data_IF_175371460612
#
_entry.id   IF_175371460612
#
_cell.length_a   1.000
_cell.length_b   1.000
_cell.length_c   1.000
_cell.angle_alpha   90.00
_cell.angle_beta   90.00
_cell.angle_gamma   90.00
#
_symmetry.space_group_name_H-M   'P 1'
#
loop_
_entity.id
_entity.type
_entity.pdbx_description
1 polymer ?
#
# COMPACT_ATOMS: atom_id res chain seq x y z
N UNK A 1 -1.90 17.39 -33.30
CA UNK A 1 -2.21 16.82 -34.54
C UNK A 1 -3.40 16.97 -35.41
N UNK A 2 -4.64 16.88 -34.79
CA UNK A 2 -5.81 17.22 -34.49
C UNK A 2 -6.50 18.88 -34.81
N UNK A 3 -5.62 19.65 -34.17
CA UNK A 3 -5.74 21.54 -34.27
C UNK A 3 -6.69 21.67 -33.14
N UNK A 4 -7.22 20.57 -31.95
CA UNK A 4 -8.20 21.22 -31.41
C UNK A 4 -7.31 21.96 -30.03
N UNK A 5 -7.62 23.17 -29.72
CA UNK A 5 -7.32 24.29 -28.81
C UNK A 5 -6.87 25.75 -29.62
N UNK A 6 -6.24 25.28 -31.04
CA UNK A 6 -5.58 26.11 -31.73
C UNK A 6 -6.29 27.46 -32.21
N UNK A 7 -7.83 27.71 -31.93
CA UNK A 7 -8.54 28.85 -32.16
C UNK A 7 -8.25 29.27 -31.04
N UNK A 8 -8.65 31.32 -31.46
CA UNK A 8 -8.63 32.33 -30.54
C UNK A 8 -9.13 31.74 -28.90
N UNK A 9 -9.97 31.26 -29.63
CA UNK A 9 -10.75 30.65 -28.33
C UNK A 9 -11.05 29.41 -27.57
N UNK A 10 -9.74 28.71 -28.17
CA UNK A 10 -9.48 26.90 -28.08
C UNK A 10 -9.06 27.27 -26.87
N UNK A 11 -8.82 26.44 -25.90
CA UNK A 11 -7.82 25.36 -24.72
C UNK A 11 -8.14 24.36 -24.51
N UNK A 12 -6.93 23.36 -24.43
CA UNK A 12 -6.55 22.62 -24.20
C UNK A 12 -6.13 22.69 -22.11
N UNK A 13 -7.20 22.12 -21.54
CA UNK A 13 -6.81 21.49 -19.66
C UNK A 13 -6.68 20.44 -19.68
N UNK A 14 -4.77 20.55 -19.00
CA UNK A 14 -4.54 19.43 -18.95
C UNK A 14 -4.16 18.94 -17.31
N UNK A 15 -4.12 18.40 -16.35
CA UNK A 15 -3.98 17.84 -15.23
C UNK A 15 -3.54 16.70 -15.17
N UNK A 16 -2.33 16.75 -13.78
CA UNK A 16 -1.28 15.97 -13.59
C UNK A 16 -0.63 15.55 -12.15
N UNK A 17 -1.20 15.33 -11.08
CA UNK A 17 -0.25 15.35 -9.86
C UNK A 17 0.96 14.66 -9.58
N UNK A 18 1.32 13.83 -10.88
CA UNK A 18 2.37 13.01 -10.60
C UNK A 18 3.73 13.91 -11.19
N UNK A 19 4.88 13.29 -10.49
CA UNK A 19 6.29 14.08 -11.54
C UNK A 19 6.69 12.44 -12.18
N UNK A 20 7.77 12.87 -12.95
CA UNK A 20 7.85 11.51 -14.10
C UNK A 20 8.63 10.91 -13.61
N UNK A 21 8.58 9.47 -13.73
CA UNK A 21 9.69 8.44 -13.58
C UNK A 21 9.89 7.88 -14.11
N UNK A 22 11.39 7.10 -13.94
CA UNK A 22 11.75 6.58 -15.09
C UNK A 22 11.50 5.32 -15.03
N UNK A 23 10.37 4.60 -14.71
CA UNK A 23 9.28 3.64 -15.41
C UNK A 23 8.85 3.95 -16.42
N UNK A 24 8.59 5.38 -16.08
CA UNK A 24 6.94 6.21 -17.32
C UNK A 24 7.83 6.02 -18.96
N UNK A 25 9.12 6.31 -19.10
CA UNK A 25 9.77 6.95 -19.91
C UNK A 25 9.38 5.79 -21.29
N UNK A 26 9.27 4.50 -20.76
CA UNK A 26 8.90 3.06 -21.65
C UNK A 26 7.76 3.52 -22.32
N UNK A 27 6.49 4.06 -22.15
CA UNK A 27 5.14 4.60 -23.04
C UNK A 27 4.68 5.82 -22.79
N UNK A 28 5.63 7.13 -22.10
CA UNK A 28 5.01 8.13 -22.10
C UNK A 28 5.85 8.95 -22.64
N UNK A 29 6.08 8.63 -23.90
CA UNK A 29 7.10 9.43 -25.15
C UNK A 29 7.53 10.96 -25.54
N UNK A 30 6.66 11.52 -24.93
CA UNK A 30 6.25 13.29 -24.60
C UNK A 30 7.77 13.19 -23.77
N UNK A 31 8.37 12.74 -22.99
CA UNK A 31 9.02 12.29 -21.60
C UNK A 31 10.62 12.12 -21.86
N UNK A 32 11.68 12.46 -21.19
CA UNK A 32 12.97 12.24 -21.50
C UNK A 32 13.76 12.14 -20.36
N UNK A 33 14.69 11.57 -20.67
CA UNK A 33 15.45 11.19 -18.87
C UNK A 33 16.07 12.15 -18.48
N UNK A 34 16.39 13.42 -19.23
CA UNK A 34 16.27 14.56 -18.44
C UNK A 34 14.98 15.64 -17.71
N UNK A 35 13.87 14.33 -17.79
CA UNK A 35 12.59 15.21 -17.30
C UNK A 35 11.99 14.36 -16.04
N UNK A 36 13.40 13.72 -15.48
CA UNK A 36 12.70 12.99 -14.38
C UNK A 36 12.65 13.78 -13.16
N UNK A 37 11.39 13.55 -12.11
CA UNK A 37 11.49 14.74 -11.11
C UNK A 37 10.76 15.36 -11.38
N UNK A 38 10.56 16.06 -12.54
CA UNK A 38 9.45 17.04 -13.05
C UNK A 38 7.75 16.88 -13.44
N UNK A 39 6.98 17.51 -13.24
CA UNK A 39 5.58 17.30 -13.64
C UNK A 39 5.32 17.50 -14.54
N UNK A 40 4.26 15.78 -15.02
CA UNK A 40 3.54 15.43 -16.04
C UNK A 40 3.64 16.61 -17.09
N UNK A 41 2.22 16.70 -16.91
CA UNK A 41 1.27 17.95 -17.20
C UNK A 41 2.23 19.44 -17.99
N UNK A 42 3.37 19.27 -17.20
CA UNK A 42 4.06 20.63 -17.04
C UNK A 42 4.92 20.54 -18.42
N UNK A 43 5.51 19.30 -18.51
CA UNK A 43 6.64 19.16 -19.45
C UNK A 43 6.03 18.52 -20.58
N UNK A 44 4.26 17.58 -20.70
CA UNK A 44 3.66 17.52 -21.80
C UNK A 44 3.57 18.54 -22.77
N UNK A 45 2.59 19.60 -21.70
CA UNK A 45 2.24 20.84 -22.19
C UNK A 45 3.19 21.33 -23.25
N UNK A 46 4.59 21.67 -22.34
CA UNK A 46 5.79 22.15 -23.81
C UNK A 46 6.05 21.22 -24.81
N UNK A 47 6.16 20.01 -24.35
CA UNK A 47 6.31 18.54 -25.80
C UNK A 47 5.85 18.93 -26.78
N UNK A 48 4.25 19.11 -26.65
CA UNK A 48 2.94 19.27 -27.46
C UNK A 48 3.20 20.59 -28.51
N UNK A 49 3.63 21.74 -27.31
CA UNK A 49 3.99 22.91 -27.47
C UNK A 49 4.99 23.37 -28.96
N UNK A 50 5.91 22.34 -28.78
CA UNK A 50 7.15 22.20 -29.84
C UNK A 50 6.77 21.53 -30.89
N UNK A 51 5.68 20.52 -30.85
CA UNK A 51 5.04 19.66 -31.96
C UNK A 51 4.04 20.67 -33.08
N UNK A 52 3.24 21.59 -32.19
CA UNK A 52 2.33 22.34 -33.10
C UNK A 52 2.30 23.69 -32.08
N UNK A 53 3.09 24.62 -32.65
CA UNK A 53 3.37 25.88 -31.22
C UNK A 53 1.86 26.78 -31.73
N UNK A 54 0.96 26.60 -32.35
CA UNK A 54 -0.65 27.00 -32.44
C UNK A 54 -1.28 26.41 -31.26
N UNK A 55 -1.43 25.48 -30.44
CA UNK A 55 -1.93 24.74 -29.50
C UNK A 55 -1.98 26.06 -28.14
N UNK A 56 -3.06 26.14 -27.89
CA UNK A 56 -2.90 26.50 -26.81
C UNK A 56 -3.36 25.30 -25.78
N UNK A 57 -2.54 25.41 -24.62
CA UNK A 57 -3.09 24.40 -23.67
C UNK A 57 -2.32 24.93 -21.95
N UNK A 58 -3.41 24.71 -21.05
CA UNK A 58 -2.88 25.18 -19.39
C UNK A 58 -2.57 23.88 -18.97
N UNK A 59 -1.81 24.29 -18.04
CA UNK A 59 -1.10 22.89 -17.62
C UNK A 59 -1.34 23.08 -16.05
N UNK A 60 -2.17 22.28 -15.41
CA UNK A 60 -2.58 21.99 -13.57
C UNK A 60 -1.34 20.88 -13.13
N UNK A 61 -1.23 20.95 -12.26
CA UNK A 61 -0.38 19.75 -11.02
C UNK A 61 -1.67 19.63 -9.94
N UNK A 62 -3.04 19.88 -10.10
CA UNK A 62 -3.90 19.52 -8.83
C UNK A 62 -4.34 18.04 -9.05
N UNK A 63 -4.52 17.15 -8.12
CA UNK A 63 -5.20 16.05 -8.50
C UNK A 63 -6.83 16.49 -8.60
N UNK A 64 -7.92 16.02 -9.60
CA UNK A 64 -9.08 15.61 -9.58
C UNK A 64 -9.89 15.11 -8.56
N UNK A 65 -10.51 15.73 -7.36
CA UNK A 65 -11.13 15.57 -6.90
C UNK A 65 -11.97 16.32 -5.88
N UNK A 66 -12.65 15.80 -5.07
CA UNK A 66 -13.76 16.68 -3.94
C UNK A 66 -13.18 18.27 -3.27
N UNK A 67 -11.80 17.42 -3.35
CA UNK A 67 -10.95 18.82 -2.17
C UNK A 67 -10.32 19.86 -3.33
N UNK A 68 -10.55 19.54 -4.44
CA UNK A 68 -9.94 20.56 -5.49
C UNK A 68 -11.14 21.33 -6.06
N UNK A 69 -12.15 21.50 -5.72
CA UNK A 69 -13.55 21.68 -6.62
C UNK A 69 -13.65 23.70 -6.47
N UNK A 70 -12.91 23.97 -5.65
CA UNK A 70 -12.53 25.65 -5.66
C UNK A 70 -11.74 25.76 -6.71
N UNK A 71 -10.66 24.89 -7.30
CA UNK A 71 -9.94 25.24 -8.67
C UNK A 71 -10.63 24.55 -9.61
N UNK A 72 -11.54 23.76 -9.80
CA UNK A 72 -12.20 22.87 -11.20
C UNK A 72 -13.36 23.47 -10.66
N UNK A 73 -14.08 24.39 -10.62
CA UNK A 73 -15.52 25.03 -10.10
C UNK A 73 -16.44 25.06 -11.42
N UNK A 74 -17.89 25.75 -10.82
CA UNK A 74 -18.37 25.49 -11.96
C UNK A 74 -18.53 26.42 -13.11
N UNK A 75 -17.93 27.40 -13.21
CA UNK A 75 -17.30 28.03 -14.69
C UNK A 75 -16.24 27.40 -14.96
N UNK A 76 -15.35 26.65 -14.57
CA UNK A 76 -14.05 25.94 -15.07
C UNK A 76 -14.94 24.92 -15.86
N UNK A 77 -16.10 23.95 -15.32
CA UNK A 77 -16.64 23.31 -16.08
C UNK A 77 -17.66 23.48 -17.11
N UNK A 78 -18.05 24.63 -16.84
CA UNK A 78 -19.26 25.13 -17.84
C UNK A 78 -18.85 25.40 -19.13
N UNK A 79 -17.63 26.72 -19.01
CA UNK A 79 -16.82 26.55 -20.25
C UNK A 79 -16.08 25.32 -21.48
N UNK A 80 -16.55 24.21 -20.52
CA UNK A 80 -15.54 22.98 -21.13
C UNK A 80 -17.12 22.56 -22.27
N UNK A 81 -16.21 21.86 -23.60
CA UNK A 81 -17.17 21.67 -24.78
C UNK A 81 -16.93 19.85 -24.30
N UNK A 82 -16.14 19.34 -23.46
CA UNK A 82 -16.12 17.71 -23.15
C UNK A 82 -15.27 17.29 -22.29
N UNK A 83 -14.86 16.45 -22.16
CA UNK A 83 -13.46 15.81 -21.35
C UNK A 83 -13.30 14.63 -21.54
N UNK A 84 -11.66 14.25 -21.51
CA UNK A 84 -11.23 13.43 -22.37
C UNK A 84 -10.43 12.02 -20.52
N UNK A 85 -10.77 11.17 -20.20
CA UNK A 85 -9.61 10.70 -19.43
C UNK A 85 -8.55 9.85 -19.86
N UNK A 86 -8.18 10.18 -19.01
CA UNK A 86 -6.35 9.61 -19.06
C UNK A 86 -6.03 8.78 -17.64
N UNK A 87 -6.77 8.61 -17.00
CA UNK A 87 -7.16 8.05 -15.50
C UNK A 87 -6.39 6.36 -15.48
N UNK A 88 -5.62 6.31 -14.22
CA UNK A 88 -5.45 4.86 -13.90
C UNK A 88 -6.21 4.08 -12.59
N UNK A 89 -7.16 4.93 -12.42
CA UNK A 89 -7.75 4.34 -10.79
C UNK A 89 -9.49 4.47 -11.50
N UNK A 90 -10.39 3.80 -11.14
CA UNK A 90 -11.72 3.62 -10.88
C UNK A 90 -12.14 4.71 -10.02
N UNK A 91 -11.85 5.49 -8.84
CA UNK A 91 -12.09 6.24 -7.69
C UNK A 91 -12.74 7.79 -8.87
N UNK A 92 -11.03 7.96 -9.34
CA UNK A 92 -11.17 9.02 -10.24
C UNK A 92 -11.98 9.54 -11.55
N UNK A 93 -12.28 8.31 -12.17
CA UNK A 93 -12.89 7.84 -13.12
C UNK A 93 -14.64 8.42 -12.90
N UNK A 94 -15.20 7.71 -12.10
CA UNK A 94 -16.55 7.54 -10.80
C UNK A 94 -16.36 8.93 -10.75
N UNK A 95 -15.40 9.93 -10.20
CA UNK A 95 -15.38 11.52 -10.03
C UNK A 95 -15.70 12.62 -11.20
N UNK A 96 -14.98 12.15 -12.50
CA UNK A 96 -15.24 12.76 -13.59
C UNK A 96 -16.34 12.69 -14.07
N UNK A 97 -16.81 11.57 -14.05
CA UNK A 97 -18.42 11.21 -14.41
C UNK A 97 -19.34 11.75 -13.82
N UNK A 98 -19.39 11.18 -12.63
CA UNK A 98 -20.49 12.15 -12.23
C UNK A 98 -20.02 13.98 -12.30
N UNK A 99 -19.48 14.55 -11.91
CA UNK A 99 -18.84 16.03 -12.78
C UNK A 99 -19.61 16.51 -13.78
N UNK A 100 -19.34 15.41 -14.90
CA UNK A 100 -19.71 15.62 -16.36
C UNK A 100 -21.18 15.51 -16.54
N UNK A 101 -21.70 13.98 -15.80
CA UNK A 101 -23.23 13.90 -15.90
C UNK A 101 -23.77 15.50 -15.02
N UNK A 102 -23.62 15.92 -14.06
CA UNK A 102 -23.86 17.13 -13.02
C UNK A 102 -23.82 18.49 -14.31
N UNK A 103 -22.97 18.76 -15.05
CA UNK A 103 -22.81 19.78 -16.26
C UNK A 103 -23.10 19.50 -17.15
N UNK A 104 -23.29 18.32 -18.17
CA UNK A 104 -23.93 17.95 -18.83
C UNK A 104 -22.82 17.83 -20.20
N UNK A 105 -21.96 17.57 -19.58
CA UNK A 105 -20.74 17.57 -20.52
C UNK A 105 -20.16 16.09 -21.31
N UNK A 106 -19.87 15.80 -22.37
CA UNK A 106 -19.45 14.67 -23.26
C UNK A 106 -18.36 14.05 -22.28
N UNK A 107 -18.15 12.88 -22.30
CA UNK A 107 -17.45 12.48 -21.82
C UNK A 107 -16.68 11.72 -22.42
N UNK A 108 -15.24 11.15 -22.74
CA UNK A 108 -14.83 9.95 -23.67
C UNK A 108 -13.42 9.38 -22.29
N UNK A 109 -14.04 7.93 -21.92
CA UNK A 109 -13.23 7.33 -21.18
C UNK A 109 -12.21 6.52 -21.84
N UNK A 110 -11.38 5.77 -21.19
CA UNK A 110 -10.50 4.67 -22.12
C UNK A 110 -9.51 3.83 -21.32
N UNK A 111 -8.89 2.76 -21.16
CA UNK A 111 -8.76 2.02 -20.25
C UNK A 111 -7.28 0.98 -21.06
N UNK A 112 -6.10 0.74 -20.19
CA UNK A 112 -4.87 -0.41 -20.68
C UNK A 112 -4.93 -1.32 -19.86
N UNK A 113 -4.78 -2.33 -20.17
CA UNK A 113 -4.13 -3.40 -19.16
C UNK A 113 -3.46 -4.61 -19.80
N UNK A 114 -2.37 -4.48 -20.13
CA UNK A 114 -1.29 -5.34 -20.44
C UNK A 114 -1.74 -5.17 -22.50
N UNK A 115 -2.23 -5.99 -23.50
CA UNK A 115 -2.43 -6.03 -24.51
C UNK A 115 -3.57 -5.53 -24.41
N UNK A 116 -4.61 -5.49 -23.49
CA UNK A 116 -6.33 -5.07 -23.37
C UNK A 116 -6.57 -3.80 -23.28
N UNK A 117 -7.42 -3.44 -24.40
CA UNK A 117 -7.98 -1.99 -24.02
C UNK A 117 -9.56 -2.04 -23.88
N UNK A 118 -10.31 -0.90 -23.76
CA UNK A 118 -11.55 -0.17 -23.78
C UNK A 118 -11.40 1.00 -23.86
N UNK A 119 -12.58 1.39 -24.77
CA UNK A 119 -12.77 2.81 -25.13
C UNK A 119 -14.43 3.05 -24.56
N UNK A 120 -14.76 3.88 -23.75
CA UNK A 120 -16.10 4.57 -23.85
C UNK A 120 -16.98 5.29 -24.13
N UNK A 121 -17.71 6.06 -24.68
CA UNK A 121 -17.64 7.14 -24.66
C UNK A 121 -19.27 7.62 -23.96
N UNK A 122 -19.63 8.18 -23.31
CA UNK A 122 -20.70 8.98 -22.24
C UNK A 122 -20.84 10.38 -22.98
N UNK A 123 -22.31 10.41 -23.34
CA UNK A 123 -23.06 11.63 -24.51
C UNK A 123 -24.23 11.82 -23.52
N UNK A 124 -24.52 13.50 -23.06
CA UNK A 124 -25.56 13.66 -22.02
C UNK A 124 -26.79 13.25 -22.71
N UNK A 125 -27.67 12.81 -22.05
CA UNK A 125 -29.24 12.49 -22.80
C UNK A 125 -29.63 11.80 -23.99
N UNK A 126 -28.17 11.13 -24.11
CA UNK A 126 -28.10 9.59 -25.17
C UNK A 126 -27.42 8.14 -24.91
N UNK A 127 -26.43 8.30 -23.97
CA UNK A 127 -25.80 6.81 -23.65
C UNK A 127 -25.88 6.88 -21.68
N UNK A 128 -25.47 5.69 -21.24
CA UNK A 128 -25.41 5.66 -20.14
C UNK A 128 -23.99 6.31 -19.49
N UNK A 129 -23.92 6.44 -18.19
CA UNK A 129 -22.41 7.24 -17.69
C UNK A 129 -22.12 6.23 -17.46
N UNK A 130 -20.67 6.40 -17.10
CA UNK A 130 -19.58 5.38 -16.75
C UNK A 130 -19.89 4.65 -15.31
N UNK A 131 -20.43 4.65 -14.43
CA UNK A 131 -20.71 4.51 -13.32
C UNK A 131 -22.21 3.91 -13.53
N UNK A 132 -22.95 3.97 -14.59
CA UNK A 132 -24.16 2.73 -14.46
C UNK A 132 -24.00 0.98 -14.73
N UNK A 133 -22.37 0.81 -15.19
CA UNK A 133 -22.12 -0.53 -15.08
C UNK A 133 -20.88 -0.65 -14.26
N UNK A 134 -20.95 -1.67 -13.28
CA UNK A 134 -20.20 -1.88 -12.30
C UNK A 134 -19.40 -3.74 -12.72
N UNK A 135 -17.97 -2.80 -12.75
CA UNK A 135 -16.81 -3.11 -12.85
C UNK A 135 -16.89 -4.76 -11.91
N UNK A 136 -16.45 -6.19 -12.23
CA UNK A 136 -16.23 -6.89 -10.97
C UNK A 136 -15.14 -6.58 -9.85
N UNK A 137 -15.06 -6.19 -8.87
CA UNK A 137 -14.38 -5.80 -7.62
C UNK A 137 -13.19 -7.34 -7.84
N UNK A 138 -12.03 -6.37 -7.14
CA UNK A 138 -11.01 -6.90 -7.41
C UNK A 138 -11.07 -7.73 -6.16
N UNK A 139 -10.65 -9.37 -6.61
CA UNK A 139 -10.94 -10.21 -5.33
C UNK A 139 -10.05 -10.62 -4.21
N UNK A 140 -10.71 -9.88 -3.26
CA UNK A 140 -9.69 -9.64 -1.91
C UNK A 140 -9.73 -11.23 -1.14
N UNK A 141 -8.39 -11.14 -0.95
CA UNK A 141 -8.23 -12.07 -0.36
C UNK A 141 -8.32 -12.70 1.33
N UNK A 142 -9.27 -13.43 1.70
CA UNK A 142 -9.63 -13.62 3.05
C UNK A 142 -8.75 -13.91 4.12
N UNK A 143 -8.95 -12.98 5.10
CA UNK A 143 -7.92 -12.79 6.15
C UNK A 143 -7.56 -13.74 7.18
N UNK A 144 -8.21 -15.31 7.30
CA UNK A 144 -7.53 -16.28 7.40
C UNK A 144 -6.84 -16.68 6.77
N UNK A 145 -6.69 -17.04 5.45
CA UNK A 145 -5.54 -16.77 4.55
C UNK A 145 -4.69 -17.06 4.37
N UNK A 146 -4.19 -14.69 4.80
CA UNK A 146 -3.33 -14.35 4.45
C UNK A 146 -2.83 -14.46 5.91
N UNK A 147 -3.55 -14.52 7.48
CA UNK A 147 -2.83 -14.41 8.68
C UNK A 147 -2.26 -15.88 8.85
N UNK A 148 -2.56 -17.04 8.20
CA UNK A 148 -2.74 -18.36 8.75
C UNK A 148 -2.46 -19.30 7.92
N UNK A 149 -3.15 -19.53 6.83
CA UNK A 149 -3.13 -20.68 5.67
C UNK A 149 -2.79 -20.29 4.18
N UNK A 150 -1.73 -19.48 4.29
CA UNK A 150 -1.36 -19.20 2.83
C UNK A 150 -1.18 -20.21 1.93
N UNK A 151 -1.72 -20.57 0.99
CA UNK A 151 -1.37 -21.92 -0.47
C UNK A 151 -0.50 -21.29 -1.66
N UNK A 152 -0.61 -20.10 -2.00
CA UNK A 152 -0.51 -19.27 -3.16
C UNK A 152 0.57 -18.09 -2.59
N UNK A 153 1.63 -17.73 -3.63
CA UNK A 153 2.67 -16.75 -3.17
C UNK A 153 2.10 -15.61 -3.19
N UNK A 154 1.13 -15.11 -4.43
CA UNK A 154 0.15 -14.21 -4.01
C UNK A 154 -0.82 -13.76 -2.61
N UNK A 155 -0.56 -14.55 -1.79
CA UNK A 155 -0.79 -14.65 -0.22
C UNK A 155 0.42 -14.30 0.90
N UNK A 156 1.48 -15.08 0.32
CA UNK A 156 2.34 -14.47 1.04
C UNK A 156 2.90 -13.28 0.57
N UNK A 157 3.02 -12.89 -0.62
CA UNK A 157 3.48 -11.59 -0.46
C UNK A 157 2.23 -10.59 -0.49
N UNK A 158 1.30 -10.45 -0.37
CA UNK A 158 0.43 -9.49 0.38
C UNK A 158 0.44 -9.53 1.63
N UNK A 159 0.44 -10.78 2.18
CA UNK A 159 1.10 -10.74 4.15
C UNK A 159 2.33 -9.78 4.06
N UNK A 160 3.62 -10.14 3.18
CA UNK A 160 4.73 -9.48 3.19
C UNK A 160 4.68 -8.29 3.62
N UNK A 161 3.67 -7.64 2.81
CA UNK A 161 3.49 -5.93 2.45
C UNK A 161 2.31 -5.46 3.40
N UNK A 162 1.70 -6.28 4.06
CA UNK A 162 1.01 -5.62 5.50
C UNK A 162 2.02 -5.88 6.55
N UNK A 163 3.01 -6.83 6.25
CA UNK A 163 3.93 -6.66 7.29
C UNK A 163 4.72 -5.37 7.27
N UNK A 164 5.08 -5.31 6.05
CA UNK A 164 5.74 -3.99 6.01
C UNK A 164 5.61 -2.59 6.73
N UNK A 165 4.28 -2.47 5.95
CA UNK A 165 3.31 -1.68 6.91
C UNK A 165 3.30 -1.53 8.25
N UNK A 166 3.12 -2.58 8.66
CA UNK A 166 2.99 -2.46 9.94
C UNK A 166 4.37 -3.05 11.05
N UNK A 167 5.72 -3.03 10.11
CA UNK A 167 6.13 -2.88 11.20
C UNK A 167 6.82 -1.19 10.92
N UNK A 168 6.88 -0.90 9.85
CA UNK A 168 8.16 0.13 9.29
C UNK A 168 6.97 1.55 9.19
N UNK A 169 5.92 1.00 8.96
CA UNK A 169 5.09 2.16 8.60
C UNK A 169 4.10 3.56 9.41
N UNK A 170 3.07 2.12 9.93
CA UNK A 170 2.16 2.56 10.28
C UNK A 170 2.19 2.60 12.31
N UNK A 171 3.33 2.20 12.78
CA UNK A 171 4.07 2.40 14.15
C UNK A 171 4.51 4.15 14.07
N UNK A 172 5.36 3.83 13.29
CA UNK A 172 6.50 4.93 12.84
C UNK A 172 5.39 6.52 13.05
N UNK A 173 4.37 5.92 12.28
CA UNK A 173 3.58 7.50 11.89
C UNK A 173 2.51 7.57 12.89
N UNK A 174 2.17 6.76 13.89
CA UNK A 174 1.38 6.83 14.71
C UNK A 174 2.18 7.69 16.24
N UNK A 175 3.57 7.41 16.16
CA UNK A 175 4.74 7.92 17.21
C UNK A 175 5.04 9.36 16.40
N UNK A 176 4.82 9.50 15.18
CA UNK A 176 5.26 11.02 14.63
C UNK A 176 4.11 11.69 14.93
N UNK A 177 2.88 11.36 14.79
CA UNK A 177 1.70 12.05 15.26
C UNK A 177 1.49 12.45 17.26
N UNK A 178 2.06 11.58 17.24
CA UNK A 178 1.92 11.34 18.91
C UNK A 178 2.99 12.58 19.62
N UNK A 179 4.03 12.83 18.95
CA UNK A 179 5.05 13.41 18.93
C UNK A 179 4.84 15.04 18.57
N UNK A 180 3.51 15.54 17.66
CA UNK A 180 3.15 16.23 16.69
C UNK A 180 2.15 17.03 18.04
N UNK A 181 1.52 15.90 18.17
CA UNK A 181 0.55 16.44 19.29
C UNK A 181 -0.53 15.28 19.40
N UNK A 182 0.12 15.13 20.85
CA UNK A 182 -0.40 13.86 22.44
C UNK A 182 -1.58 13.85 22.55
N UNK A 183 -2.23 15.08 22.43
CA UNK A 183 -4.03 15.24 22.65
C UNK A 183 -4.60 14.83 21.87
N UNK A 184 -4.15 15.37 20.32
CA UNK A 184 -5.43 15.03 18.87
C UNK A 184 -4.99 13.62 18.71
N UNK A 185 -3.60 12.91 19.12
CA UNK A 185 -3.46 11.36 18.86
C UNK A 185 -3.99 10.20 20.23
N UNK A 186 -4.32 11.14 21.00
CA UNK A 186 -5.67 10.76 22.36
C UNK A 186 -6.73 10.55 22.16
N UNK A 187 -7.22 11.73 21.75
CA UNK A 187 -8.51 11.75 21.12
C UNK A 187 -8.82 11.21 19.83
N UNK A 188 -7.97 11.03 18.96
CA UNK A 188 -8.22 9.98 17.56
C UNK A 188 -8.31 8.25 18.28
N UNK A 189 -7.44 7.64 19.57
CA UNK A 189 -7.16 6.71 19.78
C UNK A 189 -8.99 6.61 20.37
N UNK A 190 -9.57 7.49 21.16
CA UNK A 190 -11.03 7.18 21.63
C UNK A 190 -11.80 7.21 20.52
N UNK A 191 -11.92 7.78 19.76
CA UNK A 191 -12.74 7.55 18.57
C UNK A 191 -12.41 6.31 17.92
N UNK A 192 -11.87 5.21 17.95
CA UNK A 192 -11.57 4.08 17.32
C UNK A 192 -13.06 3.20 17.45
N UNK A 193 -13.35 2.39 16.53
CA UNK A 193 -14.50 1.61 16.87
C UNK A 193 -14.50 0.13 17.82
N UNK A 194 -13.16 -0.35 18.25
CA UNK A 194 -13.17 -1.14 19.08
C UNK A 194 -11.85 -1.25 19.90
N UNK A 195 -11.93 -1.53 21.15
CA UNK A 195 -10.53 -1.77 22.21
C UNK A 195 -9.49 -2.55 22.03
N UNK A 196 -9.57 -3.47 20.51
CA UNK A 196 -8.33 -3.88 20.27
C UNK A 196 -8.07 -2.55 19.40
N UNK A 197 -8.39 -1.92 18.38
CA UNK A 197 -7.57 -0.57 18.02
C UNK A 197 -6.78 -0.09 18.70
N UNK A 198 -7.48 0.36 19.79
CA UNK A 198 -7.02 1.31 21.04
C UNK A 198 -5.90 1.08 21.31
N UNK A 199 -5.93 -0.59 21.77
CA UNK A 199 -4.80 -1.10 22.79
C UNK A 199 -4.06 -1.43 21.40
N UNK A 200 -4.21 -1.72 20.00
CA UNK A 200 -2.54 -1.44 18.98
C UNK A 200 -2.22 -0.38 18.91
N UNK A 201 -2.85 0.65 18.43
CA UNK A 201 -2.21 2.13 18.56
C UNK A 201 -1.28 2.55 20.09
N UNK A 202 -1.56 2.51 21.23
CA UNK A 202 -0.72 2.18 22.35
C UNK A 202 0.25 1.37 22.32
N UNK A 203 0.06 0.15 22.17
CA UNK A 203 1.24 -0.36 21.95
C UNK A 203 2.16 -0.31 21.03
N UNK A 204 1.97 0.30 19.61
CA UNK A 204 2.77 0.43 18.84
C UNK A 204 3.43 1.69 19.44
N UNK A 205 3.14 3.08 19.71
CA UNK A 205 3.61 3.96 20.33
C UNK A 205 4.98 3.33 21.57
N UNK A 206 4.04 2.71 22.82
CA UNK A 206 4.81 1.97 23.73
C UNK A 206 6.32 1.32 22.67
N UNK A 207 6.05 0.23 21.85
CA UNK A 207 7.20 -0.28 21.24
C UNK A 207 8.24 0.57 20.57
N UNK A 208 7.73 1.23 19.88
CA UNK A 208 8.78 2.19 19.36
C UNK A 208 9.57 3.17 20.37
N UNK A 209 8.50 3.54 21.16
CA UNK A 209 9.43 4.60 22.13
C UNK A 209 9.69 3.89 23.34
N UNK A 210 9.57 2.61 23.06
CA UNK A 210 10.28 1.67 24.59
C UNK A 210 12.31 1.64 24.64
N UNK A 211 12.36 2.06 26.10
CA UNK A 211 13.57 2.08 26.93
C UNK A 211 14.40 1.23 25.94
N UNK A 212 14.24 0.12 25.78
CA UNK A 212 15.16 -0.99 25.07
C UNK A 212 15.04 -0.67 23.09
N UNK A 213 14.15 0.36 23.06
CA UNK A 213 15.07 0.77 21.44
C UNK A 213 16.45 0.59 20.80
N UNK A 214 16.35 0.64 19.59
CA UNK A 214 17.88 0.50 19.15
C UNK A 214 18.15 1.85 19.01
N UNK A 215 19.94 1.75 19.51
CA UNK A 215 20.64 3.04 19.81
C UNK A 215 21.68 2.83 18.38
N UNK A 216 22.27 1.75 18.15
CA UNK A 216 23.36 0.90 17.24
C UNK A 216 22.63 0.13 16.24
N UNK A 217 23.76 0.60 15.07
CA UNK A 217 23.14 -0.66 14.14
C UNK A 217 22.93 -2.46 14.78
N UNK A 218 23.96 -2.62 15.46
CA UNK A 218 23.87 -3.90 15.96
C UNK A 218 22.63 -4.25 16.86
N UNK A 219 22.29 -3.23 17.33
CA UNK A 219 20.68 -3.08 17.96
C UNK A 219 19.52 -3.56 16.75
N UNK A 220 19.55 -3.03 15.97
CA UNK A 220 18.61 -3.38 14.55
C UNK A 220 18.72 -4.55 13.81
N UNK A 221 20.33 -5.29 14.42
CA UNK A 221 20.54 -6.61 13.83
C UNK A 221 19.67 -7.77 14.62
N UNK A 222 19.86 -7.23 16.26
CA UNK A 222 19.27 -8.33 17.14
C UNK A 222 17.57 -8.22 16.68
N UNK A 223 17.48 -7.09 16.77
CA UNK A 223 15.81 -6.54 16.37
C UNK A 223 15.10 -7.06 14.86
N UNK A 224 16.00 -7.45 14.13
CA UNK A 224 15.50 -8.12 13.03
C UNK A 224 15.74 -9.45 13.20
N UNK A 225 16.70 -9.81 13.80
CA UNK A 225 17.01 -11.72 14.41
C UNK A 225 15.82 -12.04 15.00
N UNK A 226 15.59 -11.36 15.98
CA UNK A 226 13.99 -11.58 16.76
C UNK A 226 13.24 -11.33 16.21
N UNK A 227 12.56 -10.75 14.93
CA UNK A 227 11.33 -10.66 14.41
C UNK A 227 11.63 -12.09 13.17
N UNK A 228 12.82 -11.72 12.62
CA UNK A 228 12.79 -13.48 12.01
C UNK A 228 12.29 -14.84 12.88
N UNK A 229 12.66 -15.06 14.29
CA UNK A 229 12.18 -15.81 15.08
C UNK A 229 10.97 -15.83 15.18
N UNK A 230 10.41 -14.76 15.60
CA UNK A 230 8.52 -14.54 15.90
C UNK A 230 7.89 -14.52 14.53
N UNK A 231 8.05 -14.74 13.34
CA UNK A 231 7.38 -14.66 12.43
C UNK A 231 8.00 -16.33 12.03
N UNK A 232 8.65 -16.53 11.78
CA UNK A 232 8.92 -17.85 10.51
C UNK A 232 9.13 -19.34 11.54
N UNK A 233 9.10 -18.73 13.03
CA UNK A 233 9.49 -19.63 13.92
C UNK A 233 8.68 -19.63 14.72
N UNK A 234 8.41 -18.79 15.37
CA UNK A 234 7.47 -18.82 16.69
C UNK A 234 5.83 -19.19 16.47
N UNK A 235 5.62 -18.02 15.65
CA UNK A 235 4.56 -17.96 15.30
C UNK A 235 3.79 -19.26 14.92
N UNK A 236 4.36 -19.79 13.88
CA UNK A 236 4.26 -21.16 13.36
C UNK A 236 4.14 -22.53 14.05
N UNK A 237 5.45 -22.51 15.43
CA UNK A 237 5.43 -23.50 16.26
C UNK A 237 4.05 -23.13 16.98
N UNK A 238 3.85 -21.66 17.42
CA UNK A 238 2.77 -21.89 18.14
C UNK A 238 1.08 -22.24 17.06
N UNK A 239 1.25 -21.83 15.99
CA UNK A 239 0.05 -22.43 14.90
C UNK A 239 0.25 -24.11 14.77
N UNK A 240 0.66 -24.94 15.02
CA UNK A 240 1.28 -26.30 14.62
C UNK A 240 0.99 -26.97 16.41
N UNK A 241 1.11 -25.76 17.57
CA UNK A 241 0.61 -26.19 18.92
C UNK A 241 -1.18 -26.69 18.92
N UNK A 242 -1.31 -25.31 18.73
CA UNK A 242 -3.14 -25.52 18.34
C UNK A 242 -3.51 -26.33 17.35
N UNK A 243 -2.77 -27.01 16.06
CA UNK A 243 -3.17 -27.65 15.24
C UNK A 243 -2.12 -28.65 14.97
N UNK A 244 -2.30 -29.80 15.95
CA UNK A 244 -1.05 -30.76 15.41
C UNK A 244 -1.14 -31.58 13.61
N UNK A 245 0.13 -31.71 13.60
CA UNK A 245 -0.30 -32.27 12.32
C UNK A 245 -1.15 -33.47 12.02
N UNK A 246 -1.66 -34.51 12.84
CA UNK A 246 -2.45 -35.13 13.16
C UNK A 246 -3.71 -34.45 13.68
N UNK A 247 -3.99 -33.51 13.47
CA UNK A 247 -5.44 -33.12 13.81
C UNK A 247 -6.66 -33.07 13.01
N UNK A 248 -7.52 -33.68 13.41
CA UNK A 248 -8.62 -34.05 12.68
C UNK A 248 -9.86 -32.58 13.41
N UNK A 249 -10.67 -32.30 11.78
CA UNK A 249 -11.78 -31.77 11.92
C UNK A 249 -12.98 -32.22 12.90
N UNK A 250 -14.32 -31.58 13.92
CA UNK A 250 -15.30 -32.18 13.95
C UNK A 250 -15.79 -33.56 13.04
N UNK A 251 -15.70 -32.92 11.97
CA UNK A 251 -16.38 -34.34 10.46
C UNK A 251 -15.34 -35.04 10.79
N UNK A 252 -14.28 -35.26 11.23
CA UNK A 252 -13.09 -36.76 11.01
C UNK A 252 -12.52 -36.34 9.98
N UNK A 253 -12.56 -35.26 9.15
CA UNK A 253 -11.87 -34.61 8.00
C UNK A 253 -9.49 -34.14 8.25
N UNK A 254 -8.80 -34.46 7.89
CA UNK A 254 -7.54 -33.83 8.53
C UNK A 254 -7.91 -32.67 8.25
N UNK A 255 -7.27 -32.04 9.52
CA UNK A 255 -7.14 -30.50 9.20
C UNK A 255 -6.22 -29.48 8.10
N UNK A 256 -5.22 -29.70 8.28
CA UNK A 256 -4.32 -29.86 7.06
C UNK A 256 -4.85 -30.74 5.70
N UNK A 257 -5.93 -30.36 4.74
CA UNK A 257 -5.95 -30.76 3.73
C UNK A 257 -6.22 -29.54 2.85
N UNK A 258 -6.12 -30.04 1.41
CA UNK A 258 -6.87 -28.60 0.23
C UNK A 258 -6.26 -27.98 0.55
N UNK A 259 -6.53 -26.47 0.65
CA UNK A 259 -5.85 -25.55 0.51
C UNK A 259 -5.37 -24.94 1.81
N UNK A 260 -4.98 -25.80 2.90
CA UNK A 260 -4.49 -25.85 3.94
C UNK A 260 -3.69 -26.75 4.03
N UNK A 261 -2.15 -26.12 3.71
CA UNK A 261 -0.90 -26.68 3.63
C UNK A 261 -0.45 -26.51 5.28
N UNK A 262 0.00 -27.69 5.53
CA UNK A 262 0.84 -27.82 6.98
C UNK A 262 2.21 -26.94 6.95
N UNK A 263 2.49 -26.27 8.15
CA UNK A 263 3.55 -25.19 8.04
C UNK A 263 4.74 -26.29 8.64
N UNK A 264 5.78 -25.69 8.53
CA UNK A 264 7.20 -26.09 9.45
C UNK A 264 8.30 -24.94 9.86
N UNK A 265 7.99 -24.51 11.05
CA UNK A 265 9.16 -23.69 11.60
C UNK A 265 10.39 -23.94 10.90
N UNK A 266 10.81 -22.11 10.60
CA UNK A 266 12.84 -22.47 10.20
C UNK A 266 13.13 -22.21 10.68
N UNK A 267 14.33 -22.67 10.82
CA UNK A 267 15.24 -22.32 12.20
C UNK A 267 16.54 -21.30 11.14
N UNK A 268 16.87 -20.54 11.84
CA UNK A 268 17.47 -19.16 10.96
C UNK A 268 18.80 -20.22 10.55
N UNK A 269 19.34 -19.53 9.36
CA UNK A 269 21.05 -19.99 8.60
C UNK A 269 21.54 -18.96 8.38
N UNK A 270 22.57 -18.38 8.72
CA UNK A 270 23.44 -17.69 7.82
C UNK A 270 23.91 -17.68 6.35
N UNK A 271 23.91 -18.84 6.25
CA UNK A 271 24.55 -19.29 5.11
C UNK A 271 23.68 -19.10 3.66
N UNK A 272 22.35 -19.10 4.15
CA UNK A 272 20.93 -19.25 3.93
C UNK A 272 20.82 -17.58 3.11
N UNK A 273 20.88 -17.99 1.54
CA UNK A 273 20.82 -16.37 1.28
C UNK A 273 19.63 -15.58 1.73
N UNK A 274 18.05 -16.27 1.75
CA UNK A 274 17.04 -15.31 2.03
C UNK A 274 17.08 -15.33 3.05
N UNK A 275 17.17 -15.79 3.80
CA UNK A 275 17.47 -15.50 5.47
C UNK A 275 18.40 -14.73 5.71
N UNK A 276 19.46 -14.53 5.10
CA UNK A 276 20.50 -13.36 5.62
C UNK A 276 19.81 -11.64 4.97
N UNK A 277 19.55 -11.92 3.56
CA UNK A 277 18.45 -10.99 2.97
C UNK A 277 17.38 -10.46 3.86
N UNK A 278 16.96 -10.92 4.67
CA UNK A 278 16.04 -10.55 5.29
C UNK A 278 16.30 -9.90 6.52
N UNK A 279 17.75 -10.35 6.97
CA UNK A 279 18.09 -9.36 8.21
C UNK A 279 18.65 -8.32 7.41
N UNK A 280 19.20 -8.06 6.02
CA UNK A 280 20.17 -7.28 5.79
C UNK A 280 19.21 -5.83 5.58
N UNK A 281 17.90 -6.18 4.75
CA UNK A 281 16.94 -5.28 4.73
C UNK A 281 16.33 -4.95 5.83
N UNK A 282 15.70 -5.61 6.89
CA UNK A 282 14.68 -5.37 7.75
C UNK A 282 15.94 -4.40 9.36
N UNK A 283 17.16 -5.13 9.40
CA UNK A 283 18.05 -4.15 10.58
C UNK A 283 18.10 -2.26 9.56
N UNK A 284 18.53 -2.29 8.28
CA UNK A 284 18.57 -1.58 7.26
C UNK A 284 17.03 -0.64 7.37
N UNK A 285 15.82 -0.95 7.40
CA UNK A 285 14.72 -0.08 7.49
C UNK A 285 14.85 0.21 9.12
N UNK A 286 15.03 -0.42 10.08
CA UNK A 286 14.70 -0.21 11.09
C UNK A 286 15.69 0.90 11.64
N UNK A 287 16.53 1.05 11.27
CA UNK A 287 18.19 2.18 11.58
C UNK A 287 17.37 3.34 10.98
N UNK A 288 16.96 3.09 9.69
CA UNK A 288 16.48 4.55 9.17
C UNK A 288 15.09 5.14 9.95
N UNK A 289 14.57 4.33 10.25
CA UNK A 289 13.46 4.74 11.32
C UNK A 289 13.94 5.41 12.95
N UNK A 290 14.89 4.97 12.97
CA UNK A 290 15.52 5.35 14.63
C UNK A 290 16.88 6.89 14.08
N UNK A 291 17.11 6.79 12.61
CA UNK A 291 17.90 8.00 12.14
C UNK A 291 19.35 7.04 12.52
N UNK A 292 19.87 5.93 12.92
CA UNK A 292 20.86 5.33 12.81
C UNK A 292 21.71 5.14 11.17
N UNK A 293 22.61 5.12 11.35
CA UNK A 293 23.38 4.82 9.69
C UNK A 293 23.15 3.51 9.66
N UNK A 294 22.61 3.16 8.11
CA UNK A 294 22.59 2.06 7.39
C UNK A 294 23.78 1.18 7.52
N UNK A 295 23.69 -0.30 6.96
CA UNK A 295 25.21 -0.59 7.02
C UNK A 295 24.56 -1.51 6.00
N UNK A 296 25.57 -1.52 4.44
CA UNK A 296 25.35 -1.94 3.57
C UNK A 296 25.99 -3.15 3.19
N UNK A 297 27.22 -3.65 3.74
CA UNK A 297 28.36 -4.73 3.79
C UNK A 297 27.36 -5.96 4.68
N UNK A 298 27.24 -6.47 3.59
CA UNK A 298 26.06 -8.09 3.76
C UNK A 298 27.46 -8.93 5.33
N UNK A 299 28.71 -8.85 4.32
CA UNK A 299 29.89 -9.55 5.76
C UNK A 299 29.52 -9.52 7.01
N UNK A 300 29.91 -8.11 6.73
CA UNK A 300 29.59 -7.49 8.51
C UNK A 300 28.36 -7.78 8.93
N UNK A 301 27.33 -7.75 8.48
CA UNK A 301 26.10 -7.97 9.08
C UNK A 301 25.59 -9.58 9.22
N UNK A 302 26.50 -10.47 8.79
CA UNK A 302 26.68 -12.03 8.70
C UNK A 302 27.50 -12.15 9.92
N UNK A 303 28.19 -11.58 10.06
CA UNK A 303 29.17 -12.14 11.38
C UNK A 303 29.09 -11.73 12.39
N UNK A 304 28.13 -10.40 12.55
CA UNK A 304 27.02 -10.20 13.62
C UNK A 304 25.76 -10.97 14.13
N UNK A 305 25.51 -11.50 13.19
CA UNK A 305 23.71 -12.13 13.76
C UNK A 305 24.20 -13.12 14.65
N UNK A 306 24.98 -13.62 13.99
CA UNK A 306 25.44 -15.28 14.44
C UNK A 306 25.50 -14.76 16.28
N UNK A 307 26.49 -13.76 16.73
CA UNK A 307 26.39 -13.14 18.11
C UNK A 307 24.79 -12.85 18.27
N UNK A 308 24.13 -12.54 17.97
CA UNK A 308 22.49 -12.44 18.63
C UNK A 308 22.32 -13.71 19.44
N UNK A 309 21.84 -13.56 20.71
CA UNK A 309 20.65 -14.88 21.45
C UNK A 309 19.61 -14.39 21.65
N UNK A 310 19.36 -15.63 20.90
CA UNK A 310 17.31 -15.85 20.78
C UNK A 310 17.02 -16.18 21.86
N UNK A 311 15.98 -16.04 22.03
CA UNK A 311 15.37 -16.31 23.43
C UNK A 311 14.29 -17.77 23.16
N UNK A 312 14.37 -19.00 23.86
CA UNK A 312 13.87 -20.26 23.63
C UNK A 312 12.42 -19.31 23.60
N UNK A 313 11.45 -20.43 22.52
CA UNK A 313 10.01 -19.93 22.38
C UNK A 313 9.28 -21.23 22.93
N UNK A 314 8.44 -21.13 23.66
CA UNK A 314 7.58 -21.90 24.76
C UNK A 314 6.12 -21.75 24.29
N UNK A 315 4.83 -22.60 23.69
CA UNK A 315 3.75 -22.27 22.90
C UNK A 315 3.07 -21.99 24.30
N UNK A 316 2.45 -21.18 24.17
CA UNK A 316 1.00 -20.57 25.28
C UNK A 316 -0.52 -21.40 24.94
N UNK A 317 -0.73 -22.21 26.02
CA UNK A 317 -2.46 -22.65 26.07
C UNK A 317 -3.21 -21.38 25.91
N UNK A 318 -3.99 -21.49 24.87
CA UNK A 318 -5.41 -20.97 24.81
C UNK A 318 -5.42 -19.56 24.54
N UNK A 319 -4.75 -19.44 23.60
CA UNK A 319 -4.11 -18.26 21.82
C UNK A 319 -5.22 -18.95 20.80
N UNK A 320 -6.48 -18.28 20.86
CA UNK A 320 -7.20 -18.46 19.76
C UNK A 320 -6.54 -18.05 18.31
N UNK A 321 -7.02 -19.32 17.17
CA UNK A 321 -6.60 -18.80 15.94
C UNK A 321 -8.07 -19.29 15.37
N UNK A 322 -8.45 -18.20 14.56
CA UNK A 322 -9.55 -18.80 13.76
C UNK A 322 -9.38 -19.39 12.49
N UNK A 323 -10.27 -20.41 11.94
CA UNK A 323 -10.38 -21.14 10.99
C UNK A 323 -10.80 -20.42 9.58
N UNK A 324 -11.78 -19.35 10.01
CA UNK A 324 -12.21 -18.73 9.22
C UNK A 324 -12.77 -17.31 9.07
N UNK A 325 -12.64 -16.33 8.03
CA UNK A 325 -13.18 -14.85 8.33
C UNK A 325 -14.51 -14.72 9.06
N UNK A 326 -15.74 -15.77 9.03
CA UNK A 326 -16.74 -15.78 9.75
C UNK A 326 -16.51 -15.60 11.38
N UNK A 327 -15.56 -16.53 11.58
CA UNK A 327 -15.71 -16.97 13.25
C UNK A 327 -14.80 -15.71 13.60
N UNK A 328 -13.30 -14.52 13.03
CA UNK A 328 -13.34 -13.55 13.09
C UNK A 328 -14.62 -12.23 13.01
N UNK A 329 -15.57 -12.26 12.17
CA UNK A 329 -16.23 -11.08 12.23
C UNK A 329 -16.94 -11.35 13.55
N UNK A 330 -17.53 -12.61 13.79
CA UNK A 330 -18.23 -13.31 14.97
C UNK A 330 -17.80 -12.36 16.39
N UNK A 331 -16.57 -12.69 16.53
CA UNK A 331 -15.66 -12.84 17.46
C UNK A 331 -15.46 -10.70 17.52
N UNK A 332 -15.58 -10.66 16.65
CA UNK A 332 -15.01 -8.80 16.04
C UNK A 332 -16.56 -8.31 16.84
N UNK A 333 -17.64 -8.99 16.16
CA UNK A 333 -18.81 -8.25 16.32
C UNK A 333 -19.40 -8.42 18.09
N UNK A 334 -18.94 -9.55 18.48
CA UNK A 334 -19.34 -9.61 20.03
C UNK A 334 -18.37 -8.78 21.05
N UNK A 335 -17.42 -8.26 20.58
CA UNK A 335 -16.66 -7.78 21.28
C UNK A 335 -17.30 -5.90 21.29
N UNK A 336 -17.38 -5.50 19.84
CA UNK A 336 -17.81 -4.37 19.55
C UNK A 336 -19.76 -4.11 20.44
N UNK A 337 -20.26 -5.17 20.54
CA UNK A 337 -21.89 -5.39 21.66
C UNK A 337 -21.26 -5.53 23.00
N UNK A 338 -19.99 -5.88 23.43
CA UNK A 338 -19.44 -5.95 25.14
C UNK A 338 -19.22 -4.29 25.14
N UNK A 339 -18.29 -3.42 24.42
CA UNK A 339 -18.07 -2.19 24.50
C UNK A 339 -19.30 -0.76 24.63
N UNK A 340 -20.47 -1.37 24.57
CA UNK A 340 -21.68 -0.36 24.15
C UNK A 340 -22.05 -0.09 25.97
N UNK A 341 -21.87 -0.01 26.73
CA UNK A 341 -21.89 0.07 28.30
C UNK A 341 -20.79 0.88 29.17
N UNK A 342 -20.72 2.34 28.66
CA UNK A 342 -20.10 3.47 29.34
C UNK A 342 -19.86 4.58 28.92
N UNK A 343 -20.67 5.31 29.14
CA UNK A 343 -20.43 7.09 29.09
C UNK A 343 -19.58 7.33 29.72
N UNK A 344 -18.39 6.94 30.14
CA UNK A 344 -17.31 7.91 30.48
C UNK A 344 -17.15 9.58 29.86
N UNK A 345 -16.66 10.38 30.41
CA UNK A 345 -16.33 11.96 29.76
C UNK A 345 -15.66 11.62 29.37
N UNK A 346 -15.41 12.13 27.54
CA UNK A 346 -14.36 12.03 26.61
C UNK A 346 -12.86 12.64 27.38
N UNK A 347 -13.36 13.76 28.12
CA UNK A 347 -12.29 14.41 28.55
C UNK A 347 -11.08 13.46 30.18
N UNK A 348 -11.54 12.08 30.46
CA UNK A 348 -11.04 11.27 31.24
C UNK A 348 -11.12 10.29 30.93
N UNK A 349 -11.08 9.87 29.75
CA UNK A 349 -10.83 8.70 28.84
C UNK A 349 -9.36 8.90 27.88
N UNK A 350 -9.53 9.91 27.36
CA UNK A 350 -8.52 10.87 26.77
C UNK A 350 -7.05 11.14 27.77
N UNK A 351 -7.45 11.14 29.42
CA UNK A 351 -6.36 11.10 30.21
C UNK A 351 -5.71 9.98 30.45
N UNK A 352 -7.10 8.75 30.79
CA UNK A 352 -6.46 7.33 31.16
C UNK A 352 -5.15 6.75 30.01
N UNK A 353 -5.97 7.35 28.54
CA UNK A 353 -4.92 6.61 27.61
C UNK A 353 -3.57 7.67 27.32
N UNK A 354 -3.42 8.56 27.49
CA UNK A 354 -2.33 9.60 28.46
C UNK A 354 -1.82 8.93 28.81
N UNK A 355 -1.91 8.85 30.54
CA UNK A 355 -1.11 8.15 31.14
C UNK A 355 -0.63 6.65 31.05
N UNK A 356 -1.39 6.27 30.24
CA UNK A 356 -0.55 4.79 29.72
C UNK A 356 0.74 5.19 28.44
N UNK A 357 0.86 6.31 27.60
CA UNK A 357 1.46 6.64 27.10
C UNK A 357 3.07 7.23 27.13
N UNK A 358 4.42 7.07 27.11
CA UNK A 358 5.44 8.01 27.16
C UNK A 358 5.28 9.23 27.70
N UNK A 359 6.08 10.10 28.56
CA UNK A 359 5.55 11.63 28.98
C UNK A 359 6.37 12.26 27.86
N UNK A 360 6.01 13.74 27.23
CA UNK A 360 6.29 14.15 26.84
C UNK A 360 7.95 14.39 26.59
N UNK A 361 8.12 15.12 27.69
CA UNK A 361 9.34 15.71 28.01
C UNK A 361 9.95 14.57 28.00
N UNK A 362 10.00 13.31 27.51
CA UNK A 362 11.22 12.07 27.75
C UNK A 362 11.45 11.57 26.32
N UNK A 363 10.58 12.76 25.29
CA UNK A 363 10.62 12.13 23.86
C UNK A 363 10.89 13.35 22.78
N UNK A 364 11.12 14.60 23.03
CA UNK A 364 10.92 15.75 22.66
C UNK A 364 12.14 15.77 21.47
N UNK A 365 13.16 14.83 21.74
CA UNK A 365 14.68 14.55 21.51
C UNK A 365 14.86 13.72 20.17
N UNK A 366 13.37 12.83 20.36
CA UNK A 366 13.35 12.01 19.26
C UNK A 366 12.69 12.14 18.24
N UNK A 367 13.98 11.67 16.81
CA UNK A 367 13.22 12.05 15.58
C UNK A 367 12.69 10.52 15.42
N UNK A 368 11.81 10.37 14.60
CA UNK A 368 11.18 8.99 14.05
C UNK A 368 11.25 9.01 12.16
N UNK A 369 11.45 8.33 11.71
CA UNK A 369 11.41 8.48 10.02
C UNK A 369 10.50 7.26 9.75
N UNK A 370 9.20 7.51 9.47
CA UNK A 370 8.41 6.60 8.61
C UNK A 370 8.58 5.90 7.17
N UNK A 371 8.63 4.62 7.05
CA UNK A 371 8.85 4.52 5.80
C UNK A 371 7.53 4.94 4.75
N UNK A 372 7.60 5.10 3.82
CA UNK A 372 6.45 5.56 2.34
C UNK A 372 6.63 4.19 1.71
N UNK A 373 5.86 3.27 1.22
CA UNK A 373 6.48 2.14 0.72
C UNK A 373 6.25 2.48 -0.67
N UNK A 374 7.64 2.47 -1.25
CA UNK A 374 8.04 2.49 -2.77
C UNK A 374 8.97 1.34 -3.72
N UNK A 375 8.25 0.88 -4.68
CA UNK A 375 8.84 0.04 -5.04
C UNK A 375 10.08 0.10 -6.42
N UNK A 376 10.18 1.47 -6.76
CA UNK A 376 10.89 1.66 -8.07
C UNK A 376 11.91 2.31 -7.70
N UNK A 377 12.43 2.22 -6.34
CA UNK A 377 13.87 2.90 -5.89
C UNK A 377 14.13 1.23 -5.34
N UNK A 378 15.17 0.96 -6.14
CA UNK A 378 16.18 -0.41 -5.28
C UNK A 378 17.30 -0.27 -5.05
N UNK A 379 17.19 1.01 -3.83
CA UNK A 379 18.20 0.85 -2.86
C UNK A 379 17.63 1.50 -1.56
N UNK A 380 16.46 1.31 -1.41
CA UNK A 380 15.72 1.76 -0.38
C UNK A 380 15.19 0.61 0.35
N UNK A 381 15.81 -0.56 0.36
CA UNK A 381 15.24 -2.09 1.22
C UNK A 381 13.72 -2.66 0.89
N UNK A 382 13.09 -1.86 0.44
CA UNK A 382 11.81 -1.88 0.57
C UNK A 382 11.65 -3.23 0.03
N UNK A 383 11.51 -3.38 -1.63
CA UNK A 383 11.02 -4.68 -2.23
C UNK A 383 11.69 -5.70 -1.82
N UNK A 384 13.19 -5.89 -1.22
CA UNK A 384 14.24 -6.76 -0.89
C UNK A 384 13.99 -7.15 0.23
N UNK A 385 12.91 -6.84 1.53
CA UNK A 385 12.28 -6.65 2.41
C UNK A 385 11.28 -8.08 2.21
N UNK A 386 10.14 -7.49 1.38
CA UNK A 386 9.14 -7.84 1.10
C UNK A 386 9.41 -9.18 -0.09
N UNK A 387 10.49 -9.42 -0.58
CA UNK A 387 11.00 -10.73 -0.96
C UNK A 387 11.47 -11.87 -0.20
N UNK A 388 12.38 -11.15 0.62
CA UNK A 388 12.59 -12.49 1.80
C UNK A 388 11.59 -12.48 2.58
N UNK A 389 10.92 -11.63 3.06
CA UNK A 389 9.77 -12.08 3.86
C UNK A 389 8.91 -13.03 3.28
N UNK A 390 8.20 -12.70 2.12
CA UNK A 390 7.19 -13.52 1.44
C UNK A 390 7.98 -14.76 0.68
N UNK A 391 9.68 -15.01 0.81
CA UNK A 391 10.17 -16.21 0.35
C UNK A 391 10.22 -17.23 1.49
N UNK A 392 10.37 -16.65 2.70
CA UNK A 392 10.49 -17.32 3.95
C UNK A 392 9.38 -17.78 4.44
N UNK A 393 8.03 -16.92 4.37
CA UNK A 393 6.43 -17.52 4.72
C UNK A 393 6.35 -18.33 3.24
N UNK A 394 6.67 -18.33 2.27
CA UNK A 394 6.54 -19.53 1.12
C UNK A 394 6.93 -21.16 1.72
N UNK A 395 8.72 -21.06 1.94
CA UNK A 395 9.20 -22.37 2.90
C UNK A 395 8.14 -22.44 3.74
N UNK A 396 8.27 -21.91 4.58
CA UNK A 396 6.92 -22.31 5.82
C UNK A 396 5.82 -23.22 5.29
N UNK A 397 5.65 -23.14 4.30
CA UNK A 397 4.14 -23.41 4.03
C UNK A 397 4.53 -24.77 2.66
N UNK A 398 5.57 -25.00 2.50
CA UNK A 398 6.07 -25.44 1.00
C UNK A 398 5.47 -24.82 -0.07
N UNK A 399 5.20 -23.48 -0.16
CA UNK A 399 4.66 -23.18 -1.26
C UNK A 399 6.17 -22.50 -2.37
N UNK A 400 5.76 -22.80 -3.32
CA UNK A 400 6.96 -22.39 -4.44
C UNK A 400 7.08 -20.78 -4.48
N UNK A 401 8.95 -20.38 -4.38
CA UNK A 401 8.69 -18.93 -3.86
C UNK A 401 8.93 -18.28 -5.18
N UNK A 402 8.94 -16.92 -5.02
CA UNK A 402 9.25 -16.17 -6.53
C UNK A 402 10.03 -15.29 -6.27
N UNK A 403 10.62 -14.48 -7.28
CA UNK A 403 11.63 -13.85 -7.72
C UNK A 403 11.03 -12.49 -7.43
N UNK A 404 12.28 -11.94 -7.48
CA UNK A 404 12.43 -9.89 -7.03
C UNK A 404 11.89 -9.41 -7.78
N UNK A 405 11.45 -10.10 -9.27
CA UNK A 405 10.87 -9.12 -10.82
C UNK A 405 8.60 -9.53 -10.58
N UNK A 406 8.83 -10.78 -10.31
CA UNK A 406 7.35 -11.20 -9.90
C UNK A 406 6.58 -10.57 -8.50
N UNK A 407 7.63 -10.73 -7.54
CA UNK A 407 7.13 -9.46 -6.26
C UNK A 407 7.27 -8.97 -5.88
N UNK A 408 8.12 -8.16 -7.00
CA UNK A 408 7.72 -6.35 -7.38
C UNK A 408 6.40 -5.74 -8.03
N UNK A 409 5.70 -6.89 -8.88
CA UNK A 409 4.83 -6.62 -9.50
C UNK A 409 3.56 -6.43 -8.90
N UNK A 410 3.50 -7.79 -8.03
CA UNK A 410 2.25 -8.12 -7.22
C UNK A 410 2.10 -7.09 -5.74
N UNK A 411 3.41 -7.03 -5.22
CA UNK A 411 3.60 -6.17 -4.02
C UNK A 411 3.21 -4.88 -4.25
N UNK A 412 3.49 -4.15 -5.65
CA UNK A 412 3.27 -3.11 -5.99
C UNK A 412 2.45 -2.55 -6.61
N UNK A 413 1.44 -3.76 -6.90
CA UNK A 413 0.12 -3.49 -7.73
C UNK A 413 0.40 -3.72 -8.85
N UNK A 414 0.78 -3.51 -9.72
CA UNK A 414 2.06 -3.04 -11.37
C UNK A 414 0.75 -3.22 -12.34
N UNK A 415 0.44 -2.38 -12.38
CA UNK A 415 -1.14 -2.57 -13.98
C UNK A 415 0.09 -2.84 -14.95
N UNK A 416 0.31 -4.17 -15.86
CA UNK A 416 1.29 -4.06 -16.90
C UNK A 416 0.66 -3.10 -17.91
N UNK A 417 1.62 -2.59 -18.54
CA UNK A 417 1.09 -1.56 -19.53
C UNK A 417 2.42 -1.64 -20.82
N UNK A 418 2.03 -1.18 -21.49
CA UNK A 418 2.88 -1.18 -23.48
C UNK A 418 2.38 -0.08 -23.98
N UNK A 419 2.98 0.92 -25.10
CA UNK A 419 3.23 1.87 -25.68
C UNK A 419 2.16 1.79 -26.97
N UNK A 420 2.60 0.40 -27.71
CA UNK A 420 1.12 0.04 -28.42
C UNK A 420 -0.12 0.12 -28.38
N UNK A 421 -0.71 -0.70 -27.21
CA UNK A 421 -2.14 -0.89 -26.72
C UNK A 421 -1.90 0.80 -26.39
N UNK A 422 -1.55 1.74 -25.99
CA UNK A 422 -1.72 3.26 -25.37
C UNK A 422 -2.10 3.53 -26.77
N UNK A 423 -1.08 3.43 -27.59
CA UNK A 423 -1.50 4.19 -29.02
C UNK A 423 -2.74 3.97 -29.87
N UNK A 424 -2.64 2.31 -29.40
CA UNK A 424 -3.83 2.36 -30.70
C UNK A 424 -5.52 2.86 -29.75
N UNK A 425 -5.24 2.74 -28.18
CA UNK A 425 -6.68 2.96 -27.80
C UNK A 425 -6.90 4.22 -27.75
N UNK A 426 -5.91 5.33 -27.90
CA UNK A 426 -5.64 6.88 -27.70
C UNK A 426 -6.60 7.54 -29.65
N UNK A 427 -5.51 6.51 -30.43
CA UNK A 427 -6.60 6.52 -31.81
C UNK A 427 -8.10 6.76 -31.64
N UNK A 428 -8.18 5.13 -30.92
CA UNK A 428 -10.08 4.90 -31.27
C UNK A 428 -10.59 6.35 -30.29
N UNK A 429 -10.05 6.50 -29.31
CA UNK A 429 -10.38 7.82 -28.66
C UNK A 429 -10.79 9.38 -29.71
N UNK A 430 -9.62 9.27 -30.21
CA UNK A 430 -9.78 10.62 -31.79
C UNK A 430 -10.73 10.11 -32.06
N UNK A 431 -11.11 8.99 -32.67
CA UNK A 431 -12.37 8.92 -33.38
C UNK A 431 -13.43 9.12 -33.46
N UNK A 432 -13.47 8.74 -31.86
CA UNK A 432 -14.82 9.30 -31.16
C UNK A 432 -14.82 11.12 -30.59
N UNK A 433 -13.65 11.51 -30.38
CA UNK A 433 -13.95 12.91 -30.87
C UNK A 433 -14.34 13.36 -32.02
N UNK A 434 -13.96 13.27 -33.14
CA UNK A 434 -14.97 13.54 -34.44
C UNK A 434 -16.30 13.54 -34.24
N UNK A 435 -16.98 12.62 -33.79
CA UNK A 435 -18.62 12.18 -34.00
C UNK A 435 -18.75 13.42 -32.79
N UNK A 436 -18.10 13.80 -31.42
CA UNK A 436 -19.11 14.89 -30.60
C UNK A 436 -18.88 16.25 -31.00
N UNK A 437 -18.04 16.69 -31.74
CA UNK A 437 -17.45 17.61 -32.39
C UNK A 437 -17.65 18.08 -33.91
N UNK A 438 -18.74 17.14 -34.40
CA UNK A 438 -19.05 17.10 -35.79
C UNK A 438 -20.42 17.88 -35.68
#
# INVERSE_FOLDING_TARGET
MMGIGCEKNGTVFLTDMDSIEKSNLNRQFLFRSSDISQMKSKVAAEAVRKMNPNINIDAYIDPVGPETEHLYSDDFFEQLNGVANALDNVKARQYIDRRCLYYQKPLIDSGTMGTKASVQVVVPFLTEPYSATHDPADASIPMCTLRNFPNLIEHTIEWARDNFEGLFTIPAQQVEEFIRDSNQFAKRISQCNTSADKNEMIENVKQILASERPKTFFDCIVWARNIFQKQFYNNIAQLLYNFPLDHVTKTGERFWSGNKRCPHPIEFDVSDKTHLDFIVAASNLIAYIYGIPQVLDHSKIASEVVKVKVPNFEPKTGVKIHENDEEIRAEMEEQSRQSVTTSNNGEEEIKEILAQLPKADKIRDIQIHPHEFEKDNDTNFHIDYIVATANLRAENYDIETADRSKIKRIAGHIIPAIATTTAMVTGLVCLEVYKLFQ
#
